data_IF_843853176361
#
_entry.id   IF_843853176361
#
_cell.length_a   1.000
_cell.length_b   1.000
_cell.length_c   1.000
_cell.angle_alpha   90.00
_cell.angle_beta   90.00
_cell.angle_gamma   90.00
#
_symmetry.space_group_name_H-M   'P 1'
#
loop_
_entity.id
_entity.type
_entity.pdbx_description
1 polymer ?
#
# COMPACT_ATOMS: atom_id res chain seq x y z
N UNK A 1 -88.07 -22.62 -23.24
CA UNK A 1 -87.07 -21.63 -22.82
C UNK A 1 -85.97 -21.76 -22.55
N UNK A 2 -84.76 -21.83 -23.34
CA UNK A 2 -83.68 -22.03 -23.42
C UNK A 2 -82.93 -20.87 -22.45
N UNK A 3 -82.60 -20.71 -21.42
CA UNK A 3 -81.24 -19.77 -21.04
C UNK A 3 -80.21 -20.13 -21.33
N UNK A 4 -79.38 -19.04 -22.14
CA UNK A 4 -77.75 -19.60 -22.31
C UNK A 4 -77.46 -18.08 -21.16
N UNK A 5 -76.38 -18.71 -20.48
CA UNK A 5 -75.59 -18.68 -19.11
C UNK A 5 -74.40 -17.51 -20.13
N UNK A 6 -74.06 -16.22 -20.07
CA UNK A 6 -72.85 -15.49 -20.34
C UNK A 6 -72.10 -15.89 -19.26
N UNK A 7 -70.38 -16.51 -19.20
CA UNK A 7 -69.78 -16.16 -18.30
C UNK A 7 -68.48 -15.28 -19.00
N UNK A 8 -68.75 -14.18 -18.15
CA UNK A 8 -67.72 -12.88 -18.24
C UNK A 8 -66.62 -13.07 -17.50
N UNK A 9 -65.60 -13.55 -18.11
CA UNK A 9 -63.92 -13.81 -17.62
C UNK A 9 -63.51 -12.44 -17.05
N UNK A 10 -63.27 -11.95 -16.41
CA UNK A 10 -62.44 -10.70 -15.69
C UNK A 10 -61.45 -11.14 -15.36
N UNK A 11 -60.20 -10.53 -16.34
CA UNK A 11 -58.78 -10.24 -16.28
C UNK A 11 -58.24 -9.65 -15.21
N UNK A 12 -57.80 -10.16 -14.01
CA UNK A 12 -57.15 -8.74 -12.88
C UNK A 12 -56.03 -8.87 -13.45
N UNK A 13 -55.04 -8.08 -14.06
CA UNK A 13 -54.04 -7.59 -14.58
C UNK A 13 -53.23 -7.58 -12.73
N UNK A 14 -52.35 -8.53 -12.86
CA UNK A 14 -51.22 -7.49 -11.40
C UNK A 14 -50.11 -7.00 -11.48
N UNK A 15 -49.92 -5.41 -11.63
CA UNK A 15 -48.92 -4.87 -11.50
C UNK A 15 -48.20 -4.81 -10.44
N UNK A 16 -46.87 -5.93 -11.00
CA UNK A 16 -45.74 -6.47 -10.26
C UNK A 16 -45.10 -4.87 -10.28
N UNK A 17 -45.36 -4.11 -8.80
CA UNK A 17 -44.42 -2.97 -8.42
C UNK A 17 -42.90 -3.78 -8.38
N UNK A 18 -41.74 -3.66 -8.72
CA UNK A 18 -40.44 -3.86 -8.84
C UNK A 18 -40.06 -3.00 -7.62
N UNK A 19 -39.85 -3.60 -6.14
CA UNK A 19 -39.04 -3.34 -5.09
C UNK A 19 -37.75 -3.68 -5.11
N UNK A 20 -37.50 -2.14 -5.34
CA UNK A 20 -35.53 -1.86 -5.71
C UNK A 20 -35.14 -2.93 -4.74
N UNK A 21 -33.91 -3.55 -5.14
CA UNK A 21 -32.85 -4.70 -4.07
C UNK A 21 -32.24 -3.61 -3.46
N UNK A 22 -32.27 -3.81 -1.76
CA UNK A 22 -31.37 -3.39 -1.29
C UNK A 22 -29.67 -3.15 -1.62
N UNK A 23 -29.24 -2.47 -2.24
CA UNK A 23 -27.82 -2.10 -2.21
C UNK A 23 -27.14 -2.62 -1.03
N UNK A 24 -26.15 -4.04 -0.99
CA UNK A 24 -25.57 -4.03 -0.03
C UNK A 24 -24.23 -3.20 0.30
N UNK A 25 -24.26 -2.03 1.02
CA UNK A 25 -22.77 -1.60 1.31
C UNK A 25 -21.89 -2.79 1.19
N UNK A 26 -20.66 -2.35 0.30
CA UNK A 26 -19.89 -3.34 0.57
C UNK A 26 -19.36 -2.90 2.50
N UNK A 27 -19.28 -3.75 3.27
CA UNK A 27 -18.64 -3.68 4.32
C UNK A 27 -17.42 -3.87 4.32
N UNK A 28 -17.21 -2.93 5.30
CA UNK A 28 -15.47 -2.68 5.55
C UNK A 28 -14.90 -4.06 6.38
N UNK A 29 -13.94 -4.37 5.64
CA UNK A 29 -13.23 -5.30 5.86
C UNK A 29 -12.00 -5.54 7.07
N UNK A 30 -11.97 -5.66 8.88
CA UNK A 30 -10.79 -5.77 9.52
C UNK A 30 -10.50 -7.11 9.65
N UNK A 31 -9.42 -6.79 9.59
CA UNK A 31 -8.22 -7.85 9.88
C UNK A 31 -7.06 -7.88 11.05
N UNK A 32 -7.28 -8.79 12.39
CA UNK A 32 -6.11 -8.70 13.41
C UNK A 32 -5.81 -9.53 14.00
N UNK A 33 -5.62 -10.55 13.31
CA UNK A 33 -5.23 -11.94 12.88
C UNK A 33 -3.50 -11.26 12.17
N UNK A 34 -2.26 -12.23 12.34
CA UNK A 34 -1.40 -12.13 11.96
C UNK A 34 -0.97 -11.77 10.20
N UNK A 35 -1.41 -12.74 9.42
CA UNK A 35 -2.04 -12.75 7.94
C UNK A 35 -2.80 -12.69 7.31
N UNK A 36 -4.00 -11.12 7.60
CA UNK A 36 -5.45 -11.25 7.32
C UNK A 36 -4.83 -10.32 5.75
N UNK A 37 -5.59 -10.76 4.60
CA UNK A 37 -5.68 -10.17 3.55
C UNK A 37 -6.95 -9.89 2.25
N UNK A 38 -7.13 -9.07 1.90
CA UNK A 38 -8.01 -8.98 1.22
C UNK A 38 -7.92 -8.31 -0.32
N UNK A 39 -8.47 -9.66 -1.43
CA UNK A 39 -7.79 -8.95 -2.63
C UNK A 39 -8.65 -8.22 -3.39
N UNK A 40 -8.46 -7.09 -4.30
CA UNK A 40 -9.81 -6.62 -4.30
C UNK A 40 -9.01 -5.28 -5.86
N UNK A 41 -9.58 -5.45 -7.01
CA UNK A 41 -9.64 -4.15 -7.61
C UNK A 41 -8.09 -4.34 -8.98
N UNK A 42 -7.38 -5.70 -8.68
CA UNK A 42 -6.29 -6.56 -9.15
C UNK A 42 -4.85 -6.28 -7.78
N UNK A 43 -5.59 -5.73 -6.87
CA UNK A 43 -4.73 -5.33 -5.86
C UNK A 43 -4.57 -6.23 -4.21
N UNK A 44 -3.77 -6.25 -3.61
CA UNK A 44 -4.47 -7.28 -2.45
C UNK A 44 -3.82 -6.27 -1.44
N UNK A 45 -4.71 -5.99 -0.23
CA UNK A 45 -4.50 -5.31 0.96
C UNK A 45 -4.03 -6.28 1.96
N UNK A 46 -2.98 -6.55 2.38
CA UNK A 46 -2.34 -7.11 3.42
C UNK A 46 -2.51 -6.10 4.91
N UNK A 47 -2.82 -7.24 5.83
CA UNK A 47 -2.60 -6.94 7.51
C UNK A 47 -0.75 -7.02 7.57
N UNK A 48 -0.02 -8.47 7.28
CA UNK A 48 0.67 -8.36 7.36
C UNK A 48 1.68 -8.30 8.37
N UNK A 49 2.02 -9.00 9.64
CA UNK A 49 2.27 -8.69 10.92
C UNK A 49 3.37 -9.50 11.28
N UNK A 50 4.43 -9.73 10.08
CA UNK A 50 5.79 -10.55 9.64
C UNK A 50 6.64 -10.56 11.16
N UNK A 51 6.57 -9.23 11.62
CA UNK A 51 7.40 -8.90 13.01
C UNK A 51 7.39 -8.89 14.23
N UNK A 52 6.08 -9.23 14.07
CA UNK A 52 5.03 -9.04 15.66
C UNK A 52 5.73 -10.28 16.49
N UNK A 53 6.26 -11.51 16.73
CA UNK A 53 7.62 -11.93 17.14
C UNK A 53 8.25 -11.27 17.80
N UNK A 54 8.76 -10.12 17.57
CA UNK A 54 9.89 -9.16 18.39
C UNK A 54 9.65 -8.36 18.79
N UNK A 55 8.17 -8.38 19.49
CA UNK A 55 7.64 -7.74 20.42
C UNK A 55 7.33 -8.29 21.46
N UNK A 56 7.42 -7.42 22.45
CA UNK A 56 7.12 -8.02 24.13
C UNK A 56 5.69 -7.90 24.18
N UNK A 57 4.90 -7.53 23.62
CA UNK A 57 3.62 -7.02 23.70
C UNK A 57 3.02 -6.35 22.92
N UNK A 58 1.49 -6.62 22.41
CA UNK A 58 0.93 -5.01 21.05
C UNK A 58 0.11 -6.33 20.68
N UNK A 59 -0.80 -5.03 19.77
CA UNK A 59 -1.96 -5.97 18.84
C UNK A 59 -1.94 -4.85 17.34
N UNK A 60 -1.96 -5.27 16.57
CA UNK A 60 -3.06 -4.58 14.99
C UNK A 60 -3.93 -4.88 14.85
N UNK A 61 -4.64 -3.97 13.86
CA UNK A 61 -5.86 -4.45 13.33
C UNK A 61 -5.52 -3.53 11.77
N UNK A 62 -5.87 -3.91 11.00
CA UNK A 62 -5.87 -3.31 9.13
C UNK A 62 -7.63 -3.62 8.85
N UNK A 63 -8.16 -2.26 8.58
CA UNK A 63 -9.56 -2.12 7.99
C UNK A 63 -9.31 -1.37 6.40
N UNK A 64 -9.67 -2.63 5.35
CA UNK A 64 -10.08 -2.17 4.55
C UNK A 64 -11.61 -1.95 4.65
N UNK A 65 -11.25 -0.17 3.40
CA UNK A 65 -12.65 0.65 3.57
C UNK A 65 -13.14 0.08 2.55
N UNK A 66 -12.92 0.54 1.21
CA UNK A 66 -13.10 0.62 -0.07
C UNK A 66 -12.45 0.88 -0.91
N UNK A 67 -12.71 0.74 -2.61
CA UNK A 67 -11.91 1.16 -3.66
C UNK A 67 -12.94 2.41 -4.52
N UNK A 68 -12.54 3.46 -4.29
CA UNK A 68 -13.42 4.17 -5.32
C UNK A 68 -12.84 4.28 -6.74
N UNK A 69 -13.71 5.11 -7.78
CA UNK A 69 -13.62 5.55 -8.98
C UNK A 69 -11.87 6.01 -9.09
N UNK A 70 -11.38 5.03 -10.14
CA UNK A 70 -9.82 4.98 -10.43
C UNK A 70 -9.01 4.15 -9.47
N UNK A 71 -9.31 3.51 -9.24
CA UNK A 71 -8.74 2.13 -8.18
C UNK A 71 -7.77 3.43 -6.71
N UNK A 72 -8.57 4.04 -6.43
CA UNK A 72 -8.60 4.92 -5.36
C UNK A 72 -8.53 4.03 -3.87
N UNK A 73 -7.53 3.71 -3.15
CA UNK A 73 -7.84 3.04 -2.29
C UNK A 73 -8.01 3.90 -0.98
N UNK A 74 -9.12 3.36 -0.03
CA UNK A 74 -9.40 3.64 1.19
C UNK A 74 -9.00 2.74 2.58
N UNK A 75 -8.32 2.64 3.72
CA UNK A 75 -8.06 2.20 4.42
C UNK A 75 -7.28 2.54 5.36
N UNK A 76 -7.00 1.73 6.91
CA UNK A 76 -6.66 2.53 8.06
C UNK A 76 -5.61 1.30 8.75
N UNK A 77 -4.95 1.39 9.36
CA UNK A 77 -4.35 0.87 10.56
C UNK A 77 -4.43 0.78 11.66
N UNK A 78 -4.75 0.15 12.97
CA UNK A 78 -4.65 0.61 14.19
C UNK A 78 -3.64 -0.64 14.88
N UNK A 79 -2.73 0.28 15.98
CA UNK A 79 -1.95 -1.17 16.36
C UNK A 79 -1.21 0.05 17.73
N UNK A 80 -0.87 -0.88 18.36
CA UNK A 80 -0.16 -0.40 20.38
C UNK A 80 1.14 -1.74 20.02
N UNK A 81 2.33 -1.27 20.06
CA UNK A 81 3.67 -2.30 19.99
C UNK A 81 4.94 -1.94 21.32
N UNK A 82 5.14 -2.81 21.74
CA UNK A 82 6.16 -2.73 22.70
C UNK A 82 6.98 -3.32 23.07
N UNK A 83 8.63 -3.34 23.08
CA UNK A 83 9.70 -3.74 22.68
C UNK A 83 10.24 -4.14 21.43
N UNK A 84 11.08 -4.72 21.64
CA UNK A 84 11.88 -5.29 19.80
C UNK A 84 12.26 -3.48 19.56
N UNK A 85 13.05 -3.06 20.23
CA UNK A 85 13.22 -1.54 19.49
C UNK A 85 14.23 -1.49 18.53
N UNK A 86 13.95 -1.08 17.91
CA UNK A 86 14.66 -0.85 16.23
C UNK A 86 14.20 -2.02 15.45
N UNK A 87 13.15 -3.08 15.78
CA UNK A 87 12.84 -3.89 14.80
C UNK A 87 11.35 -3.56 14.55
N UNK A 88 10.90 -3.69 13.21
CA UNK A 88 9.36 -3.29 12.34
C UNK A 88 8.92 -4.79 12.77
N UNK A 89 7.25 -4.30 13.63
CA UNK A 89 6.44 -5.62 13.72
C UNK A 89 5.13 -5.89 12.60
N UNK A 90 5.61 -5.36 11.67
CA UNK A 90 4.21 -5.36 10.71
C UNK A 90 4.99 -4.66 9.58
N UNK A 91 4.12 -4.96 8.19
CA UNK A 91 4.18 -3.66 6.94
C UNK A 91 2.59 -4.61 6.44
N UNK A 92 1.54 -3.42 7.10
CA UNK A 92 0.58 -3.36 6.72
C UNK A 92 0.31 -2.16 5.14
N UNK A 93 -0.35 -2.76 4.15
CA UNK A 93 0.18 -2.14 2.67
C UNK A 93 -0.85 -2.64 1.66
N UNK A 94 -1.13 -1.87 0.76
CA UNK A 94 -1.82 -1.87 -0.38
C UNK A 94 -0.56 -2.60 -2.18
N UNK A 95 -0.87 -3.52 -2.26
CA UNK A 95 0.10 -4.07 -3.12
C UNK A 95 -0.50 -3.92 -4.46
N UNK A 96 0.42 -3.47 -5.43
CA UNK A 96 0.08 -4.23 -7.05
C UNK A 96 1.54 -5.00 -7.53
N UNK A 97 0.89 -6.58 -6.93
CA UNK A 97 1.91 -7.73 -7.31
C UNK A 97 1.70 -8.24 -8.63
N UNK A 98 2.72 -8.59 -9.26
CA UNK A 98 3.26 -9.47 -10.49
C UNK A 98 3.43 -8.41 -11.69
N UNK A 99 3.64 -7.49 -11.26
CA UNK A 99 4.06 -6.75 -12.14
C UNK A 99 4.69 -7.00 -13.46
N UNK A 100 5.69 -7.06 -13.41
CA UNK A 100 6.08 -8.29 -14.44
C UNK A 100 6.77 -7.64 -15.28
N UNK A 101 7.09 -6.40 -15.37
CA UNK A 101 7.91 -5.59 -16.64
C UNK A 101 9.53 -4.76 -16.18
N UNK A 102 10.33 -4.71 -17.59
CA UNK A 102 11.59 -4.07 -17.25
C UNK A 102 11.31 -2.95 -17.07
N UNK A 103 12.38 -2.21 -15.91
CA UNK A 103 12.57 -0.29 -15.79
C UNK A 103 12.59 0.10 -17.05
N UNK A 104 13.13 -0.54 -18.14
CA UNK A 104 13.56 0.07 -19.58
C UNK A 104 12.26 -0.17 -20.15
N UNK A 105 10.99 -0.52 -19.81
CA UNK A 105 9.58 -0.94 -20.55
C UNK A 105 8.75 -0.09 -19.83
N UNK A 106 9.06 0.79 -18.63
CA UNK A 106 8.13 1.61 -17.62
C UNK A 106 8.57 3.54 -18.45
N UNK A 107 7.06 3.78 -18.71
CA UNK A 107 7.46 5.06 -19.47
C UNK A 107 7.27 6.07 -17.91
N UNK A 108 6.05 5.67 -16.98
CA UNK A 108 5.70 6.07 -15.53
C UNK A 108 4.87 5.53 -14.98
N UNK A 109 5.46 5.69 -13.76
CA UNK A 109 4.29 4.93 -12.32
C UNK A 109 3.76 6.14 -11.75
N UNK A 110 2.69 6.81 -12.07
CA UNK A 110 1.91 8.01 -11.27
C UNK A 110 1.17 7.40 -9.92
N UNK A 111 1.50 7.86 -8.88
CA UNK A 111 1.28 8.25 -7.76
C UNK A 111 0.46 8.95 -6.90
N UNK A 112 -1.04 8.91 -6.02
CA UNK A 112 -1.12 10.05 -5.56
C UNK A 112 -1.55 9.12 -4.39
N UNK A 113 -1.29 10.03 -3.04
CA UNK A 113 -0.67 8.91 -1.48
C UNK A 113 -1.60 10.24 -0.44
N UNK A 114 -2.30 10.52 0.05
CA UNK A 114 -3.13 11.45 1.08
C UNK A 114 -3.51 10.57 2.27
N UNK A 115 -2.60 10.53 3.37
CA UNK A 115 -2.47 9.73 4.69
C UNK A 115 -2.48 11.00 5.60
N UNK A 116 -2.86 10.32 7.15
CA UNK A 116 -2.13 11.08 8.13
C UNK A 116 -2.35 9.65 9.02
N UNK A 117 -1.65 10.15 10.39
CA UNK A 117 -0.86 8.97 11.25
C UNK A 117 -1.41 9.94 12.49
N UNK A 118 -1.73 9.52 13.41
CA UNK A 118 -1.67 10.07 14.70
C UNK A 118 -1.49 8.62 15.63
N UNK A 119 -0.87 8.70 17.17
CA UNK A 119 -0.70 8.32 18.05
C UNK A 119 0.28 8.43 19.23
N UNK A 120 0.97 8.09 20.42
CA UNK A 120 1.58 8.31 21.22
C UNK A 120 2.89 7.79 21.55
N UNK A 121 3.69 8.44 21.30
CA UNK A 121 5.32 7.90 21.24
C UNK A 121 5.75 6.86 19.93
N UNK A 122 5.20 7.01 19.35
CA UNK A 122 4.97 6.85 17.69
C UNK A 122 6.28 6.21 17.26
N UNK A 123 6.94 5.21 16.75
CA UNK A 123 7.89 5.36 16.16
C UNK A 123 8.03 4.58 15.01
N UNK A 124 7.42 4.83 13.85
CA UNK A 124 7.15 4.18 12.69
C UNK A 124 7.38 5.21 11.26
N UNK A 125 7.43 4.57 10.00
CA UNK A 125 7.32 5.06 8.69
C UNK A 125 6.05 4.89 7.78
N UNK A 126 6.14 5.25 7.34
CA UNK A 126 4.77 5.63 5.77
C UNK A 126 5.54 5.60 4.78
N UNK A 127 5.55 4.24 3.67
CA UNK A 127 6.68 4.00 3.00
C UNK A 127 5.54 3.51 1.82
N UNK A 128 6.10 3.77 0.71
CA UNK A 128 6.05 2.86 -0.87
C UNK A 128 7.15 1.72 -0.59
N UNK A 129 7.00 0.71 -0.83
CA UNK A 129 8.00 -0.17 -0.70
C UNK A 129 7.94 -1.17 -2.50
N UNK A 130 9.01 -1.02 -3.44
CA UNK A 130 9.34 -1.20 -4.62
C UNK A 130 10.48 -2.00 -4.84
N UNK A 131 10.01 -3.29 -5.40
CA UNK A 131 10.85 -4.59 -5.31
C UNK A 131 11.26 -4.73 -6.90
N UNK A 132 12.61 -5.58 -6.90
CA UNK A 132 13.35 -5.58 -8.37
C UNK A 132 14.21 -6.45 -8.01
N UNK A 133 13.99 -7.79 -9.62
CA UNK A 133 14.29 -8.82 -9.40
C UNK A 133 15.19 -8.81 -11.06
N UNK A 134 16.63 -9.62 -11.01
CA UNK A 134 16.78 -9.70 -12.44
C UNK A 134 15.98 -10.43 -13.68
N UNK A 135 14.91 -11.00 -12.90
CA UNK A 135 13.91 -11.80 -13.92
C UNK A 135 12.63 -12.22 -13.08
N UNK A 136 11.32 -11.95 -13.82
CA UNK A 136 10.22 -12.31 -13.37
C UNK A 136 10.57 -13.39 -12.10
N UNK A 137 11.05 -14.19 -12.38
CA UNK A 137 11.01 -16.30 -11.67
C UNK A 137 12.38 -15.69 -10.55
N UNK A 138 12.87 -14.41 -10.75
CA UNK A 138 14.38 -14.72 -9.74
C UNK A 138 13.74 -14.13 -8.47
N UNK A 139 14.43 -14.29 -6.87
CA UNK A 139 14.59 -13.51 -6.29
C UNK A 139 14.88 -12.44 -6.53
N UNK A 140 14.06 -11.12 -5.48
CA UNK A 140 14.36 -9.77 -5.54
C UNK A 140 15.91 -9.38 -4.94
N UNK A 141 16.32 -8.84 -5.84
CA UNK A 141 17.69 -8.18 -5.48
C UNK A 141 17.81 -6.87 -5.03
N UNK A 142 16.50 -5.79 -5.23
CA UNK A 142 16.82 -4.76 -5.03
C UNK A 142 15.34 -4.22 -4.41
N UNK A 143 15.28 -4.09 -3.19
CA UNK A 143 14.63 -3.18 -2.29
C UNK A 143 14.25 -1.76 -2.58
N UNK A 144 13.63 -0.43 -2.79
CA UNK A 144 13.75 0.87 -2.44
C UNK A 144 12.64 1.00 -2.06
N UNK A 145 12.48 1.65 -1.28
CA UNK A 145 11.80 2.50 -0.26
C UNK A 145 11.71 3.80 -0.30
N UNK A 146 10.69 4.42 -0.31
CA UNK A 146 10.42 6.03 -0.55
C UNK A 146 9.50 6.21 0.85
N UNK A 147 9.94 6.50 1.72
CA UNK A 147 9.67 7.33 2.82
C UNK A 147 8.85 8.28 2.89
N UNK A 148 7.57 8.55 2.64
CA UNK A 148 6.70 9.75 2.82
C UNK A 148 6.46 10.24 4.08
N UNK A 149 6.60 9.33 5.06
CA UNK A 149 6.74 9.91 6.64
C UNK A 149 7.58 8.86 7.47
N UNK A 150 8.29 9.49 8.78
CA UNK A 150 9.41 9.44 9.53
C UNK A 150 8.90 9.74 10.60
N UNK A 151 8.54 8.85 11.70
CA UNK A 151 8.07 9.63 13.19
C UNK A 151 8.93 8.60 14.18
N UNK A 152 9.54 9.36 15.25
CA UNK A 152 9.99 9.17 16.46
C UNK A 152 11.01 8.24 16.46
N UNK A 153 11.82 9.07 15.14
CA UNK A 153 12.89 8.77 15.57
C UNK A 153 12.99 7.56 14.29
N UNK A 154 12.69 6.76 13.91
CA UNK A 154 12.67 5.29 12.33
C UNK A 154 13.99 5.71 11.96
N UNK A 155 14.58 5.01 11.74
CA UNK A 155 15.78 5.18 10.91
C UNK A 155 15.55 3.82 9.46
N UNK A 156 16.16 4.06 8.48
CA UNK A 156 15.99 3.48 7.29
C UNK A 156 17.06 2.45 7.68
N UNK A 157 16.75 1.37 6.70
CA UNK A 157 18.63 0.17 6.95
C UNK A 157 19.47 1.85 6.17
N UNK A 158 20.64 1.68 6.47
CA UNK A 158 22.38 1.83 6.21
C UNK A 158 23.63 1.47 6.35
N UNK A 159 24.32 1.00 5.54
CA UNK A 159 25.81 0.37 6.20
C UNK A 159 26.29 1.33 6.78
N UNK A 160 25.84 2.39 6.91
CA UNK A 160 26.89 3.83 7.30
C UNK A 160 26.24 4.42 8.92
N UNK A 161 25.04 4.56 8.60
CA UNK A 161 23.89 5.45 9.62
C UNK A 161 23.65 6.48 9.00
N UNK A 162 24.46 7.13 7.29
CA UNK A 162 24.43 8.47 7.29
C UNK A 162 23.61 8.36 5.59
N UNK A 163 23.24 9.27 5.10
CA UNK A 163 22.93 9.62 4.26
C UNK A 163 24.07 9.47 3.10
N UNK A 164 23.64 8.97 1.83
CA UNK A 164 24.79 9.00 0.79
C UNK A 164 24.43 10.06 0.15
N UNK A 165 23.60 10.75 -0.24
CA UNK A 165 23.08 11.77 -1.00
C UNK A 165 21.60 12.27 -0.05
N UNK A 166 21.93 13.20 -0.75
CA UNK A 166 20.53 14.43 -0.61
C UNK A 166 19.80 15.01 -1.69
N UNK A 167 19.00 14.71 -2.65
CA UNK A 167 18.20 14.68 -3.95
C UNK A 167 16.36 15.11 -4.09
N UNK A 168 16.22 16.25 -5.27
CA UNK A 168 15.12 16.57 -5.34
C UNK A 168 14.25 15.84 -6.54
N UNK A 169 13.38 15.17 -5.86
CA UNK A 169 12.65 14.24 -6.71
C UNK A 169 10.99 13.86 -6.75
N UNK A 170 10.15 14.30 -7.71
CA UNK A 170 8.75 14.51 -7.77
C UNK A 170 8.15 15.17 -6.80
N UNK A 171 9.16 16.92 -6.50
CA UNK A 171 8.72 17.76 -6.02
C UNK A 171 9.01 17.77 -4.78
N UNK A 172 9.90 17.02 -3.93
CA UNK A 172 9.96 16.60 -2.84
C UNK A 172 11.72 16.59 -2.31
N UNK A 173 12.32 16.82 -1.27
CA UNK A 173 13.55 16.36 -0.46
C UNK A 173 14.00 15.50 0.04
N UNK A 174 14.55 14.54 -0.42
CA UNK A 174 14.66 13.16 0.17
C UNK A 174 16.55 12.91 0.58
N UNK A 175 16.68 12.44 2.08
CA UNK A 175 18.06 12.08 2.24
C UNK A 175 18.00 9.95 1.82
N UNK A 176 18.67 10.10 0.62
CA UNK A 176 19.43 8.67 0.48
C UNK A 176 19.75 7.81 1.57
N UNK A 177 19.66 6.60 2.07
CA UNK A 177 20.09 5.35 2.52
C UNK A 177 20.13 4.28 1.68
N UNK A 178 21.69 3.49 1.73
CA UNK A 178 22.09 2.20 1.05
C UNK A 178 22.55 1.33 1.95
N UNK A 179 22.11 0.09 2.04
CA UNK A 179 22.28 -1.19 3.54
C UNK A 179 21.91 -2.30 2.75
N UNK A 180 22.44 -3.73 3.48
CA UNK A 180 22.11 -4.60 2.51
C UNK A 180 20.98 -5.38 3.83
N UNK A 181 20.14 -5.71 3.64
CA UNK A 181 19.39 -6.81 3.87
C UNK A 181 18.92 -8.38 3.70
N UNK A 182 19.99 -9.02 4.17
CA UNK A 182 20.48 -10.49 3.43
C UNK A 182 20.78 -10.49 2.28
N UNK A 183 20.19 -10.96 0.87
CA UNK A 183 20.76 -11.06 0.01
C UNK A 183 20.51 -9.96 -0.87
N UNK A 184 19.89 -9.01 -0.67
CA UNK A 184 19.09 -7.54 -1.16
C UNK A 184 20.01 -6.67 -0.62
N UNK A 185 19.57 -5.52 -1.92
CA UNK A 185 20.41 -4.23 -1.57
C UNK A 185 19.27 -3.08 -1.48
N UNK A 186 19.35 -2.65 -0.33
CA UNK A 186 17.89 -1.70 0.20
C UNK A 186 18.71 0.14 -0.41
N UNK A 187 17.70 0.28 -0.83
CA UNK A 187 17.49 2.18 -1.29
C UNK A 187 16.41 2.25 -0.65
N UNK A 188 16.74 3.34 0.97
CA UNK A 188 15.57 4.00 0.88
C UNK A 188 15.84 5.35 0.76
N UNK A 189 14.91 6.22 0.84
CA UNK A 189 14.47 7.62 -0.12
C UNK A 189 14.03 8.22 1.02
N UNK A 190 14.63 9.05 2.42
CA UNK A 190 14.16 9.58 2.93
C UNK A 190 13.48 10.73 3.02
N UNK A 191 11.95 11.17 2.96
CA UNK A 191 11.61 12.90 2.93
C UNK A 191 11.93 13.65 4.26
N UNK A 192 12.46 14.47 4.19
CA UNK A 192 13.41 15.74 4.90
C UNK A 192 12.00 16.09 5.51
N UNK A 193 10.82 16.37 5.14
CA UNK A 193 9.82 16.55 5.66
C UNK A 193 8.71 15.52 5.30
N UNK A 194 7.73 15.23 6.48
CA UNK A 194 6.22 14.41 5.90
C UNK A 194 5.90 14.91 5.16
N UNK A 195 5.42 14.21 4.05
CA UNK A 195 4.29 14.73 2.80
C UNK A 195 3.41 13.67 2.64
N UNK A 196 2.40 14.46 3.63
CA UNK A 196 1.16 13.52 3.87
C UNK A 196 0.18 13.39 2.95
N UNK A 197 0.47 14.62 1.38
CA UNK A 197 -0.23 14.49 0.69
C UNK A 197 0.68 14.53 -0.67
N UNK A 198 1.21 13.55 -1.16
CA UNK A 198 2.11 12.51 -2.21
C UNK A 198 1.16 12.55 -3.46
N UNK A 199 1.72 13.55 -4.70
CA UNK A 199 1.66 13.40 -5.78
C UNK A 199 2.92 13.20 -6.69
N UNK A 200 3.04 12.21 -7.40
CA UNK A 200 4.24 12.21 -8.36
C UNK A 200 4.86 11.14 -9.33
N UNK A 201 5.66 10.63 -9.97
CA UNK A 201 6.25 9.75 -10.54
C UNK A 201 6.79 9.01 -10.07
N UNK A 202 6.77 7.66 -9.35
CA UNK A 202 7.56 6.67 -8.82
C UNK A 202 8.53 6.06 -9.99
N UNK A 203 8.90 6.36 -10.85
CA UNK A 203 9.72 6.21 -11.91
C UNK A 203 10.99 6.68 -11.82
N UNK A 204 10.70 7.80 -11.38
CA UNK A 204 11.59 9.09 -11.30
C UNK A 204 12.87 8.50 -9.83
N UNK A 205 12.43 7.99 -8.94
CA UNK A 205 13.22 7.17 -8.36
C UNK A 205 14.15 6.47 -9.08
N UNK A 206 13.47 5.28 -9.74
CA UNK A 206 14.22 4.22 -10.43
C UNK A 206 15.25 4.80 -11.64
N UNK A 207 14.88 6.04 -12.02
CA UNK A 207 15.78 6.68 -12.96
C UNK A 207 16.85 7.40 -12.17
N UNK A 208 16.71 7.53 -10.86
CA UNK A 208 17.69 8.20 -10.57
C UNK A 208 19.16 6.85 -10.06
N UNK A 209 18.48 5.41 -9.13
CA UNK A 209 19.17 4.50 -8.87
C UNK A 209 19.41 3.73 -10.27
N UNK A 210 19.12 4.01 -11.75
CA UNK A 210 19.70 3.25 -12.72
C UNK A 210 20.91 4.55 -13.11
N UNK A 211 20.70 6.28 -12.96
CA UNK A 211 21.37 6.48 -12.88
C UNK A 211 22.99 6.66 -12.48
N UNK A 212 22.87 6.91 -11.25
CA UNK A 212 23.73 7.02 -10.35
C UNK A 212 24.13 6.75 -9.14
N UNK A 213 23.42 5.24 -9.00
CA UNK A 213 23.27 3.91 -8.35
C UNK A 213 24.03 1.96 -9.12
N UNK A 214 23.99 2.57 -10.11
CA UNK A 214 24.54 1.19 -10.76
C UNK A 214 23.36 0.07 -10.80
N UNK A 215 21.99 0.39 -10.53
CA UNK A 215 21.09 -0.62 -10.95
C UNK A 215 20.60 -0.74 -12.27
N UNK A 216 20.54 -2.01 -13.00
CA UNK A 216 20.41 -2.35 -14.13
C UNK A 216 18.87 -1.73 -14.96
N UNK A 217 18.94 -1.09 -15.96
CA UNK A 217 17.69 -0.70 -16.27
C UNK A 217 16.62 -2.29 -17.05
N UNK A 218 17.34 -3.04 -17.07
CA UNK A 218 16.88 -4.12 -17.19
C UNK A 218 16.42 -5.68 -16.24
N UNK A 219 16.13 -4.94 -14.90
CA UNK A 219 15.75 -4.84 -13.70
C UNK A 219 14.38 -5.30 -14.45
N UNK A 220 13.51 -6.04 -13.52
CA UNK A 220 12.16 -6.57 -13.31
C UNK A 220 11.72 -5.97 -12.61
N UNK A 221 10.36 -5.04 -12.57
CA UNK A 221 9.45 -4.69 -11.27
C UNK A 221 8.40 -5.87 -10.98
N UNK A 222 9.04 -6.52 -9.83
CA UNK A 222 8.40 -7.56 -9.77
C UNK A 222 6.74 -7.45 -8.79
N UNK A 223 7.14 -6.10 -7.70
CA UNK A 223 5.78 -5.68 -6.84
C UNK A 223 6.07 -4.24 -6.73
N UNK A 224 4.67 -3.29 -6.14
CA UNK A 224 4.92 -1.92 -6.04
C UNK A 224 3.92 -1.74 -4.34
N UNK A 225 4.36 -1.36 -3.51
CA UNK A 225 3.65 -1.63 -2.25
C UNK A 225 3.71 -0.24 -1.34
N UNK A 226 2.82 0.21 -0.47
CA UNK A 226 2.27 1.35 0.29
C UNK A 226 2.02 0.83 1.04
N UNK A 227 2.53 1.77 2.78
CA UNK A 227 2.34 0.54 3.80
C UNK A 227 2.77 1.82 4.84
N UNK A 228 2.84 1.28 6.10
CA UNK A 228 3.57 1.57 7.60
C UNK A 228 4.14 0.60 7.79
N UNK A 229 5.72 0.80 8.23
CA UNK A 229 6.11 0.14 8.99
C UNK A 229 6.28 0.56 10.75
N UNK A 230 5.58 -0.14 11.92
CA UNK A 230 5.43 0.43 13.26
C UNK A 230 6.46 -0.20 13.61
N UNK A 231 7.57 0.32 14.79
CA UNK A 231 8.35 -0.29 15.34
C UNK A 231 7.87 -0.19 16.53
N UNK A 232 7.44 0.92 17.26
CA UNK A 232 6.89 1.07 19.07
C UNK A 232 5.65 2.01 18.96
N UNK A 233 4.73 2.21 19.95
CA UNK A 233 3.69 3.22 20.23
C UNK A 233 2.77 2.49 20.48
N UNK A 234 1.71 3.45 21.07
CA UNK A 234 0.52 3.68 21.09
C UNK A 234 -0.87 4.15 20.70
N UNK A 235 -1.93 3.65 21.00
CA UNK A 235 -3.11 4.09 19.97
C UNK A 235 -2.98 4.77 18.54
N UNK A 236 -1.95 3.99 18.14
CA UNK A 236 -1.63 4.44 16.85
C UNK A 236 -2.18 4.36 15.70
N UNK A 237 -3.10 4.91 15.00
CA UNK A 237 -3.44 5.08 13.71
C UNK A 237 -3.40 5.92 12.51
N UNK A 238 -2.91 4.82 11.87
CA UNK A 238 -2.55 5.37 9.97
C UNK A 238 -3.49 5.53 9.60
N UNK A 239 -4.28 6.22 8.97
CA UNK A 239 -4.97 6.42 8.18
C UNK A 239 -5.39 6.80 6.52
N UNK A 240 -5.27 5.99 5.59
CA UNK A 240 -5.38 6.41 4.16
C UNK A 240 -6.30 7.18 3.18
N UNK A 241 -6.73 8.12 3.14
CA UNK A 241 -7.73 8.62 2.42
C UNK A 241 -7.97 8.57 0.86
N UNK A 242 -6.40 8.37 0.21
CA UNK A 242 -6.48 7.97 -0.93
C UNK A 242 -5.47 7.32 -1.33
N UNK A 243 -5.25 6.33 -1.72
CA UNK A 243 -4.08 5.66 -2.47
C UNK A 243 -4.33 5.00 -4.18
N UNK A 244 -3.82 5.57 -4.84
CA UNK A 244 -3.30 5.16 -6.00
C UNK A 244 -1.96 4.92 -6.78
N UNK A 245 -2.08 3.65 -7.18
CA UNK A 245 -0.45 3.29 -8.11
C UNK A 245 -1.15 2.93 -9.70
N UNK A 246 -0.21 3.36 -10.83
CA UNK A 246 -0.84 3.13 -11.61
C UNK A 246 0.93 2.78 -12.62
N UNK A 247 0.56 1.79 -13.19
CA UNK A 247 2.16 1.26 -13.82
C UNK A 247 1.98 1.93 -15.69
N UNK A 248 2.50 2.95 -16.17
CA UNK A 248 1.83 3.36 -17.53
C UNK A 248 3.44 2.47 -18.16
N UNK A 249 3.25 1.28 -19.33
CA UNK A 249 4.47 1.02 -19.92
C UNK A 249 4.95 1.30 -21.33
N UNK A 250 5.52 1.60 -22.22
CA UNK A 250 5.80 1.50 -23.21
C UNK A 250 5.16 0.57 -24.54
#
# INVERSE_FOLDING_TARGET
MQLTSYLVSALLAVSAAASPTPTLDKRAQTMCGNWGTVSTAGYTVYHNNWGAGQASSGHQCTTFDQVKSGNSFVWSTEWSWTGGHGQVKSYSNVALEKVNKKLSQIKSIPSKWTWRYTGSNMIADVSYDLWLAPSASANNKYEIMVWVGAYGGAGPISSTGSAIATVSIAGNSWKLFKGPNGDTTVFSFVATKNVGNFNGDLNEFFKYLTSKQGVSKDMVITSLQAGTEPFEGSNAVFKTYDYTIKVNSN
#
